data_IF_684374424311
#
_entry.id   IF_684374424311
#
_cell.length_a   1.000
_cell.length_b   1.000
_cell.length_c   1.000
_cell.angle_alpha   90.00
_cell.angle_beta   90.00
_cell.angle_gamma   90.00
#
_symmetry.space_group_name_H-M   'P 1'
#
loop_
_entity.id
_entity.type
_entity.pdbx_description
1 polymer ?
#
# COMPACT_ATOMS: atom_id res chain seq x y z
N UNK A 1 1.93 -15.92 12.48
CA UNK A 1 1.05 -16.24 11.14
C UNK A 1 -0.47 -15.93 11.39
N UNK A 2 -0.96 -16.28 12.29
CA UNK A 2 -2.10 -16.02 12.70
C UNK A 2 -2.79 -14.99 13.19
N UNK A 3 -2.08 -14.20 14.13
CA UNK A 3 -2.04 -12.74 14.56
C UNK A 3 -2.14 -11.44 13.36
N UNK A 4 -1.46 -11.66 12.25
CA UNK A 4 -1.46 -11.33 10.95
C UNK A 4 -2.53 -11.07 10.08
N UNK A 5 -3.03 -12.22 9.88
CA UNK A 5 -3.99 -12.55 9.32
C UNK A 5 -5.11 -11.98 9.95
N UNK A 6 -5.48 -11.85 11.45
CA UNK A 6 -6.27 -11.30 12.47
C UNK A 6 -6.32 -9.91 11.85
N UNK A 7 -5.21 -9.14 12.10
CA UNK A 7 -4.93 -8.15 12.17
C UNK A 7 -5.12 -7.13 10.33
N UNK A 8 -5.03 -7.74 9.78
CA UNK A 8 -5.25 -7.21 8.29
C UNK A 8 -7.02 -7.77 7.74
N UNK A 9 -7.51 -8.62 8.72
CA UNK A 9 -8.84 -8.49 8.42
C UNK A 9 -9.53 -8.00 9.27
N UNK A 10 -9.44 -7.41 10.39
CA UNK A 10 -9.85 -6.50 11.58
C UNK A 10 -9.59 -5.26 10.52
N UNK A 11 -8.71 -4.81 10.01
CA UNK A 11 -8.47 -3.56 9.10
C UNK A 11 -9.50 -3.29 8.29
N UNK A 12 -9.60 -4.88 7.41
CA UNK A 12 -10.74 -4.54 6.16
C UNK A 12 -11.90 -4.32 6.75
N UNK A 13 -12.50 -5.12 7.40
CA UNK A 13 -13.51 -5.23 8.06
C UNK A 13 -14.24 -3.80 8.52
N UNK A 14 -13.43 -2.60 9.71
CA UNK A 14 -13.82 -1.78 10.05
C UNK A 14 -14.27 -0.69 8.69
N UNK A 15 -13.47 -0.81 7.45
CA UNK A 15 -13.28 0.25 6.98
C UNK A 15 -14.37 -0.24 5.93
N UNK A 16 -14.75 -1.97 5.29
CA UNK A 16 -16.31 -2.20 4.94
C UNK A 16 -17.21 -1.54 6.26
N UNK A 17 -17.46 -1.43 7.08
CA UNK A 17 -18.06 -1.46 8.17
C UNK A 17 -18.92 0.27 7.94
N UNK A 18 -17.50 1.18 7.37
CA UNK A 18 -17.22 2.40 7.43
C UNK A 18 -17.44 2.96 6.11
N UNK A 19 -17.78 1.75 5.30
CA UNK A 19 -18.50 2.32 3.78
C UNK A 19 -16.88 2.76 2.96
N UNK A 20 -16.67 1.75 2.82
CA UNK A 20 -15.09 2.32 1.88
C UNK A 20 -14.86 0.99 1.36
N UNK A 21 -15.09 1.02 0.07
CA UNK A 21 -14.71 0.05 -1.00
C UNK A 21 -13.45 -1.10 -0.85
N UNK A 22 -13.49 -2.11 -0.61
CA UNK A 22 -11.99 -3.32 -0.24
C UNK A 22 -11.52 -2.74 -1.72
N UNK A 23 -10.69 -2.38 -1.87
CA UNK A 23 -9.96 -2.88 -3.19
C UNK A 23 -8.44 -3.46 -3.36
N UNK A 24 -8.30 -3.88 -4.32
CA UNK A 24 -7.28 -5.31 -4.12
C UNK A 24 -5.96 -4.67 -4.40
N UNK A 25 -5.12 -5.49 -3.52
CA UNK A 25 -3.87 -5.27 -3.91
C UNK A 25 -2.66 -5.30 -5.26
N UNK A 26 -2.29 -4.60 -5.30
CA UNK A 26 -1.49 -4.14 -6.96
C UNK A 26 -0.36 -4.73 -7.05
N UNK A 27 0.18 -5.66 -7.96
CA UNK A 27 1.39 -6.40 -8.29
C UNK A 27 3.12 -5.32 -7.57
N UNK A 28 3.51 -5.81 -6.78
CA UNK A 28 4.89 -5.04 -6.55
C UNK A 28 5.82 -5.03 -7.58
N UNK A 29 5.66 -4.82 -9.22
CA UNK A 29 6.05 -4.43 -10.23
C UNK A 29 5.27 -3.58 -10.95
N UNK A 30 5.18 -2.48 -10.65
CA UNK A 30 4.14 -1.43 -11.43
C UNK A 30 3.92 -1.88 -12.90
N UNK A 31 3.13 -1.86 -13.67
CA UNK A 31 2.45 -1.62 -14.68
C UNK A 31 2.08 -0.22 -15.75
N UNK A 32 2.45 0.68 -15.00
CA UNK A 32 1.70 1.64 -15.70
C UNK A 32 2.71 2.43 -15.21
N UNK A 33 3.59 3.02 -14.28
CA UNK A 33 4.51 3.56 -13.83
C UNK A 33 6.35 3.24 -13.76
N UNK A 34 6.55 3.70 -15.23
CA UNK A 34 8.42 3.15 -15.41
C UNK A 34 9.41 4.51 -14.60
N UNK A 35 8.63 5.17 -13.45
CA UNK A 35 9.36 5.98 -12.50
C UNK A 35 9.52 5.19 -11.32
N UNK A 36 8.56 4.13 -10.93
CA UNK A 36 8.87 3.00 -9.98
C UNK A 36 9.84 1.85 -10.13
N UNK A 37 10.48 1.60 -9.37
CA UNK A 37 11.60 0.18 -9.41
C UNK A 37 10.22 -1.01 -8.86
N UNK A 38 9.75 -0.49 -7.49
CA UNK A 38 8.37 -1.33 -6.90
C UNK A 38 7.74 -0.62 -6.84
N UNK A 39 6.55 -1.41 -6.39
CA UNK A 39 5.27 -0.56 -5.72
C UNK A 39 5.53 -0.68 -3.92
N UNK A 40 5.86 0.65 -3.70
CA UNK A 40 6.77 0.91 -2.16
C UNK A 40 5.27 1.75 -1.19
N UNK A 41 4.47 1.70 -1.81
CA UNK A 41 2.98 2.62 -1.20
C UNK A 41 1.93 1.79 -1.57
N UNK A 42 0.99 1.97 -0.80
CA UNK A 42 -0.66 1.12 -0.94
C UNK A 42 -1.01 2.37 -2.11
N UNK A 43 -0.78 3.85 -1.77
CA UNK A 43 -0.92 4.77 -3.44
C UNK A 43 -0.62 4.60 -4.49
N UNK A 44 0.26 4.13 -4.89
CA UNK A 44 0.65 3.96 -5.95
C UNK A 44 -0.33 3.59 -7.59
N UNK A 45 -1.23 3.04 -7.27
CA UNK A 45 -2.19 2.56 -8.05
C UNK A 45 -3.19 3.20 -8.05
N UNK A 46 -3.14 4.40 -6.94
CA UNK A 46 -4.15 5.34 -7.22
C UNK A 46 -3.62 6.59 -7.45
N UNK A 47 -2.57 7.08 -8.37
CA UNK A 47 -1.39 8.26 -8.51
C UNK A 47 -1.94 8.97 -9.96
N UNK A 48 -2.72 8.22 -10.77
CA UNK A 48 -3.36 9.05 -11.83
C UNK A 48 -5.31 9.63 -11.43
N UNK A 49 -5.49 9.29 -10.38
CA UNK A 49 -7.07 9.39 -9.77
C UNK A 49 -6.54 10.82 -8.51
N UNK A 50 -5.53 9.96 -8.08
CA UNK A 50 -4.81 11.66 -7.05
C UNK A 50 -4.51 12.95 -7.45
N UNK A 51 -3.59 12.47 -8.97
CA UNK A 51 -3.50 13.72 -9.45
C UNK A 51 -4.13 14.61 -10.43
N UNK A 52 -5.64 13.83 -10.33
CA UNK A 52 -6.66 14.41 -10.54
C UNK A 52 -7.51 15.94 -10.44
N UNK A 53 -7.26 17.30 -10.71
CA UNK A 53 -8.09 17.71 -9.75
C UNK A 53 -9.54 18.08 -9.64
N UNK A 54 -10.23 17.07 -10.61
CA UNK A 54 -11.70 17.32 -10.84
C UNK A 54 -12.35 15.41 -10.58
N UNK A 55 -12.02 15.52 -9.32
CA UNK A 55 -12.71 14.33 -9.29
C UNK A 55 -13.87 14.22 -8.29
N UNK A 56 -15.08 14.14 -8.92
CA UNK A 56 -16.16 14.43 -8.51
C UNK A 56 -16.40 13.26 -7.87
N UNK A 57 -15.69 12.00 -7.80
CA UNK A 57 -16.31 10.34 -7.35
C UNK A 57 -14.69 9.99 -6.56
N UNK A 58 -14.64 10.53 -5.38
CA UNK A 58 -13.93 10.13 -4.16
C UNK A 58 -14.94 8.78 -3.45
N UNK A 59 -14.19 7.53 -4.14
CA UNK A 59 -14.98 6.09 -3.85
C UNK A 59 -13.69 6.48 -2.11
N UNK A 60 -14.18 6.29 -1.01
CA UNK A 60 -13.85 5.94 0.02
C UNK A 60 -13.58 4.37 -0.45
N UNK A 61 -12.30 4.34 -0.48
CA UNK A 61 -11.48 3.19 -0.52
C UNK A 61 -10.38 2.22 0.66
N UNK A 62 -10.44 1.27 0.75
CA UNK A 62 -9.24 0.53 1.83
C UNK A 62 -8.65 -0.89 1.41
N UNK A 63 -7.57 -0.27 1.20
CA UNK A 63 -6.93 -1.81 0.77
C UNK A 63 -5.60 -2.31 1.66
N UNK A 64 -5.04 -3.44 1.54
CA UNK A 64 -3.70 -4.05 2.21
C UNK A 64 -2.74 -4.26 1.10
N UNK A 65 -1.80 -3.58 0.96
CA UNK A 65 -0.75 -3.30 -0.28
C UNK A 65 0.60 -3.74 0.39
N UNK A 66 0.88 -5.22 -0.57
CA UNK A 66 2.08 -5.40 -0.13
C UNK A 66 3.08 -4.59 -0.82
N UNK A 67 4.46 -3.98 0.02
CA UNK A 67 5.38 -3.27 -0.67
C UNK A 67 6.52 -3.67 -0.82
N UNK A 68 7.51 -2.85 -1.35
CA UNK A 68 9.22 -3.04 -1.42
C UNK A 68 9.79 -1.82 -1.29
N UNK A 69 10.98 -1.73 -0.12
CA UNK A 69 11.26 -0.69 -0.03
C UNK A 69 12.81 -0.98 -0.47
N UNK A 70 13.03 -1.06 -1.18
CA UNK A 70 14.27 -1.61 -1.61
C UNK A 70 14.77 -0.19 -3.43
N UNK A 71 15.74 0.59 -2.86
CA UNK A 71 16.17 1.24 -4.17
C UNK A 71 15.13 2.56 -4.15
N UNK A 72 15.56 3.59 -5.15
CA UNK A 72 14.69 4.54 -5.75
C UNK A 72 14.62 5.55 -4.50
N UNK A 73 13.71 6.14 -4.49
CA UNK A 73 13.17 7.19 -3.35
C UNK A 73 12.99 6.93 -2.33
N UNK A 74 12.49 5.54 -1.68
CA UNK A 74 11.80 4.97 -0.87
C UNK A 74 13.57 4.08 -0.54
N UNK A 75 14.29 3.63 0.15
CA UNK A 75 15.55 2.70 0.01
C UNK A 75 15.32 2.49 1.80
N UNK A 76 15.38 1.10 2.74
CA UNK A 76 15.77 0.41 3.44
C UNK A 76 16.38 -0.19 3.87
N UNK A 77 17.40 -0.32 2.73
CA UNK A 77 17.97 -1.26 2.64
C UNK A 77 19.08 -0.95 3.72
N UNK A 78 20.16 -0.06 3.93
CA UNK A 78 21.20 0.34 4.86
C UNK A 78 20.57 0.16 6.34
N UNK A 79 19.34 0.46 6.65
CA UNK A 79 18.51 0.36 8.06
C UNK A 79 18.01 -1.45 8.55
N UNK A 80 17.60 -2.18 7.48
CA UNK A 80 17.44 -3.43 7.53
C UNK A 80 18.42 -4.37 8.79
N UNK A 81 18.15 -4.86 9.73
CA UNK A 81 19.52 -5.02 10.63
C UNK A 81 19.84 -4.48 11.72
N UNK A 82 19.38 -3.01 11.67
CA UNK A 82 20.34 -2.23 12.33
C UNK A 82 19.13 -1.43 13.58
N UNK A 83 17.38 -2.01 12.90
CA UNK A 83 16.22 -1.50 14.24
C UNK A 83 15.47 -3.07 13.97
N UNK A 84 14.26 -2.32 14.28
CA UNK A 84 13.39 -3.52 14.72
C UNK A 84 11.98 -3.24 13.70
N UNK A 85 12.08 -2.26 12.56
CA UNK A 85 11.08 -1.36 12.22
C UNK A 85 10.99 -1.51 10.66
N UNK A 86 12.68 -1.48 10.49
CA UNK A 86 12.44 -1.40 8.74
C UNK A 86 12.46 -2.67 8.37
N UNK A 87 11.89 -2.90 7.27
CA UNK A 87 12.20 -3.89 6.17
C UNK A 87 12.04 -3.65 4.57
N UNK A 88 12.37 -4.51 4.34
CA UNK A 88 12.34 -4.46 2.50
C UNK A 88 11.19 -5.09 1.93
N UNK A 89 10.38 -6.03 2.46
CA UNK A 89 9.01 -6.63 2.24
C UNK A 89 7.84 -6.70 3.10
N UNK A 90 6.81 -5.35 3.52
CA UNK A 90 5.76 -5.14 4.31
C UNK A 90 4.43 -5.01 3.84
N UNK A 91 3.73 -5.17 4.56
CA UNK A 91 2.26 -5.03 4.38
C UNK A 91 1.63 -3.86 4.68
N UNK A 92 1.57 -2.72 3.88
CA UNK A 92 0.90 -1.19 3.84
C UNK A 92 -0.85 -1.42 3.90
N UNK A 93 -1.29 -1.08 5.20
CA UNK A 93 -2.56 -0.52 5.33
C UNK A 93 -2.77 0.37 4.98
N UNK A 94 -3.73 0.91 3.95
CA UNK A 94 -4.22 1.74 3.76
C UNK A 94 -5.39 2.37 3.14
N UNK A 95 -6.22 3.53 3.70
CA UNK A 95 -7.83 3.93 3.02
C UNK A 95 -7.67 5.63 2.93
#
# INVERSE_FOLDING_TARGET
MLVEINLKNSYKNFFIKNKHILFKNSSLIPKENINLLFTNSGMNQFTHFLSQKNNSFFAQIASVQKCVRLGGKHNDMNTIGFDQTHHTLFNMLGN
#
